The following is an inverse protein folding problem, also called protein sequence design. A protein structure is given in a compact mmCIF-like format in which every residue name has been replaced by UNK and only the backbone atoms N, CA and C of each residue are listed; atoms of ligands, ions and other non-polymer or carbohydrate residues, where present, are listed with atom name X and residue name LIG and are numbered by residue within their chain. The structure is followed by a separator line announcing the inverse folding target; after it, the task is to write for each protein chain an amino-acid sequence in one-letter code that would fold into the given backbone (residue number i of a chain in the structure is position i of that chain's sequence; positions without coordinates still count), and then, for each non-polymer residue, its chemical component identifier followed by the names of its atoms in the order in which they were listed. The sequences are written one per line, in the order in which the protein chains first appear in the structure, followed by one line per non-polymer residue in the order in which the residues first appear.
data_IF_864230296941
#
_entry.id   IF_864230296941
#
_cell.length_a   1.000
_cell.length_b   1.000
_cell.length_c   1.000
_cell.angle_alpha   90.00
_cell.angle_beta   90.00
_cell.angle_gamma   90.00
#
_symmetry.space_group_name_H-M   'P 1'
#
loop_
_entity.id
_entity.type
_entity.pdbx_description
1 polymer ?
#
# COMPACT_ATOMS: atom_id res chain seq x y z
N UNK A 1 -2.45 -16.27 2.22
CA UNK A 1 -3.44 -15.60 1.99
C UNK A 1 -3.24 -15.12 0.69
N UNK A 2 -4.26 -14.50 -0.37
CA UNK A 2 -3.98 -14.38 -1.67
C UNK A 2 -4.47 -13.27 -2.01
N UNK A 3 -3.48 -12.56 -2.62
CA UNK A 3 -3.55 -10.99 -2.97
C UNK A 3 -4.98 -11.07 -3.73
N UNK A 4 -5.85 -9.58 -3.43
CA UNK A 4 -7.16 -9.35 -3.56
C UNK A 4 -8.79 -10.31 -3.45
N UNK A 5 -8.05 -11.21 -2.49
CA UNK A 5 -8.97 -12.30 -1.99
C UNK A 5 -9.62 -11.11 -0.38
N UNK A 6 -10.80 -11.74 -0.10
CA UNK A 6 -11.69 -10.59 1.52
C UNK A 6 -11.25 -11.80 2.56
N UNK A 7 -11.14 -11.78 3.93
CA UNK A 7 -10.81 -12.71 4.46
C UNK A 7 -11.84 -11.96 6.08
N UNK A 8 -12.66 -12.84 6.22
CA UNK A 8 -12.86 -12.12 8.17
C UNK A 8 -11.81 -12.94 8.91
N UNK A 9 -11.38 -12.34 9.79
CA UNK A 9 -10.33 -12.46 11.17
C UNK A 9 -11.30 -12.26 12.36
N UNK A 10 -10.69 -13.54 13.08
CA UNK A 10 -11.30 -13.52 14.18
C UNK A 10 -10.34 -14.23 15.28
N UNK A 11 -10.29 -13.59 16.73
CA UNK A 11 -9.37 -13.84 17.76
C UNK A 11 -7.96 -13.47 17.55
N UNK A 12 -8.08 -12.47 17.53
CA UNK A 12 -6.33 -11.55 17.26
C UNK A 12 -5.73 -10.70 18.34
N UNK A 13 -4.53 -10.27 18.87
CA UNK A 13 -4.12 -9.23 19.42
C UNK A 13 -4.35 -8.14 18.84
N UNK A 14 -4.50 -6.59 19.39
CA UNK A 14 -4.35 -5.72 18.73
C UNK A 14 -3.40 -5.08 19.77
N UNK A 15 -2.24 -3.92 19.05
CA UNK A 15 -1.30 -3.45 19.65
C UNK A 15 -1.08 -2.20 19.30
N UNK A 16 -0.14 -1.32 19.99
CA UNK A 16 0.64 0.49 19.52
C UNK A 16 0.88 -0.10 18.11
N UNK A 17 0.77 0.38 16.86
CA UNK A 17 1.86 0.55 15.87
C UNK A 17 3.10 1.31 15.58
N UNK A 18 4.10 0.53 16.26
CA UNK A 18 5.25 1.90 16.44
C UNK A 18 5.97 1.68 14.78
N UNK A 19 5.72 0.80 14.49
CA UNK A 19 6.77 1.05 13.03
C UNK A 19 7.17 2.53 12.55
N UNK A 20 8.01 2.73 12.26
CA UNK A 20 8.22 3.90 10.98
C UNK A 20 8.00 4.39 9.98
N UNK A 21 8.25 2.89 9.40
CA UNK A 21 7.76 3.19 7.58
C UNK A 21 6.45 2.15 7.65
N UNK A 22 5.35 3.28 7.12
CA UNK A 22 3.81 2.30 7.18
C UNK A 22 3.32 3.62 6.39
N UNK A 23 2.69 2.54 4.83
CA UNK A 23 2.05 3.14 3.87
C UNK A 23 0.68 3.60 4.30
N UNK A 24 0.09 3.11 5.78
CA UNK A 24 -0.99 3.56 6.00
C UNK A 24 -1.22 3.34 7.58
N UNK A 25 -1.62 4.71 7.69
CA UNK A 25 -1.59 5.90 9.25
C UNK A 25 -2.90 4.52 9.99
N UNK A 26 -2.30 3.53 10.39
CA UNK A 26 -3.30 3.33 11.43
C UNK A 26 -2.97 3.07 12.88
N UNK A 27 -3.55 3.75 14.04
CA UNK A 27 -2.68 4.08 15.20
C UNK A 27 -2.31 2.60 15.70
N UNK A 28 -2.82 1.11 15.76
CA UNK A 28 -3.18 0.13 16.17
C UNK A 28 -2.82 -0.98 14.80
N UNK A 29 -2.44 -2.39 14.96
CA UNK A 29 -2.09 -3.44 14.56
C UNK A 29 -2.28 -4.57 14.98
N UNK A 30 -3.19 -5.38 14.17
CA UNK A 30 -3.37 -6.66 14.48
C UNK A 30 -2.15 -8.03 14.31
N UNK A 31 -2.03 -8.31 15.67
CA UNK A 31 -0.76 -9.79 15.75
C UNK A 31 -1.32 -11.17 15.36
N UNK A 32 -1.16 -12.02 14.72
CA UNK A 32 -2.10 -13.27 14.35
C UNK A 32 -1.91 -14.04 15.46
N UNK A 33 -2.26 -14.67 16.26
CA UNK A 33 -1.73 -15.67 17.95
C UNK A 33 -2.04 -17.43 16.74
N UNK A 34 -1.91 -18.00 17.73
CA UNK A 34 -2.15 -19.76 17.59
C UNK A 34 -3.61 -19.90 17.12
N UNK A 35 -4.58 -19.51 18.19
CA UNK A 35 -5.74 -19.20 17.91
C UNK A 35 -6.86 -18.05 17.20
N UNK A 36 -5.93 -17.74 16.29
CA UNK A 36 -6.46 -16.74 14.92
C UNK A 36 -7.12 -17.96 13.97
N UNK A 37 -8.78 -17.52 13.71
CA UNK A 37 -9.14 -18.09 12.60
C UNK A 37 -9.59 -17.13 11.68
N UNK A 38 -8.75 -17.43 10.55
CA UNK A 38 -9.26 -16.85 9.08
C UNK A 38 -9.96 -17.85 8.18
N UNK A 39 -10.79 -17.41 7.54
CA UNK A 39 -11.99 -17.58 6.58
C UNK A 39 -11.97 -16.67 5.08
N UNK A 40 -12.19 -17.13 4.34
CA UNK A 40 -12.29 -16.43 3.00
C UNK A 40 -13.85 -16.53 2.76
N UNK A 41 -13.51 -14.94 2.30
CA UNK A 41 -15.11 -14.04 2.21
C UNK A 41 -15.31 -14.28 0.67
N UNK A 42 -16.61 -14.38 0.39
CA UNK A 42 -17.19 -14.10 -1.10
C UNK A 42 -17.92 -12.80 -1.38
N UNK A 43 -17.71 -11.86 -1.05
CA UNK A 43 -18.70 -10.65 -1.14
C UNK A 43 -18.11 -9.45 -1.73
N UNK A 44 -19.17 -9.17 -2.61
CA UNK A 44 -19.55 -8.51 -3.81
C UNK A 44 -19.08 -6.89 -3.31
N UNK A 45 -18.65 -5.78 -3.54
CA UNK A 45 -18.29 -4.20 -3.07
C UNK A 45 -17.30 -3.90 -2.21
N UNK A 46 -16.96 -4.67 -1.92
CA UNK A 46 -15.76 -4.79 -0.74
C UNK A 46 -15.19 -3.43 -0.71
N UNK A 47 -14.26 -2.75 -1.01
CA UNK A 47 -13.48 -1.95 -1.31
C UNK A 47 -11.90 -2.37 -1.49
N UNK A 48 -11.45 -2.93 -2.53
CA UNK A 48 -10.55 -3.39 -2.45
C UNK A 48 -9.02 -2.79 -2.26
N UNK A 49 -8.74 -1.63 -1.87
CA UNK A 49 -7.48 -0.77 -1.51
C UNK A 49 -8.19 0.63 -1.10
N UNK A 50 -7.63 0.69 -0.02
CA UNK A 50 -7.88 2.13 1.14
C UNK A 50 -5.95 2.66 0.62
N UNK A 51 -6.24 3.94 -0.33
CA UNK A 51 -5.01 4.37 -0.77
C UNK A 51 -5.10 5.81 -0.13
N UNK A 52 -4.13 6.74 0.85
CA UNK A 52 -3.73 8.06 1.30
C UNK A 52 -3.02 8.59 0.36
N UNK A 53 -3.29 9.20 -0.61
CA UNK A 53 -2.41 9.75 -1.84
C UNK A 53 -1.96 11.30 -1.21
N UNK A 54 -0.91 11.32 -1.71
CA UNK A 54 -0.70 12.88 -1.59
C UNK A 54 0.20 13.02 -3.03
N UNK A 55 0.16 14.46 -3.12
CA UNK A 55 -0.10 15.38 -4.31
C UNK A 55 1.56 15.07 -4.43
N UNK A 56 2.18 15.39 -5.79
CA UNK A 56 3.56 15.63 -6.26
C UNK A 56 3.85 16.64 -5.43
N UNK A 57 3.45 18.04 -4.92
CA UNK A 57 3.77 19.35 -4.39
C UNK A 57 4.16 18.64 -2.34
N UNK A 58 3.19 17.36 -2.10
CA UNK A 58 3.00 17.19 -1.14
C UNK A 58 4.46 16.34 -0.32
N UNK A 59 5.03 15.57 -1.43
CA UNK A 59 6.06 15.28 -1.97
C UNK A 59 7.19 15.60 -1.37
N UNK A 60 7.31 16.09 -0.23
CA UNK A 60 8.68 16.67 0.00
C UNK A 60 9.98 16.14 -0.79
N UNK A 61 10.87 17.28 -1.78
CA UNK A 61 11.99 16.63 -1.89
C UNK A 61 13.12 16.87 -1.06
N UNK A 62 12.97 16.83 0.26
CA UNK A 62 14.36 16.58 1.37
C UNK A 62 14.01 15.00 1.77
N UNK A 63 13.13 14.01 1.70
CA UNK A 63 13.33 13.01 1.96
C UNK A 63 13.73 12.03 0.30
N UNK A 64 15.10 11.81 0.00
CA UNK A 64 15.28 11.16 -0.94
C UNK A 64 14.78 10.07 -1.07
N UNK A 65 13.85 9.36 -0.41
CA UNK A 65 13.27 8.10 -0.29
C UNK A 65 11.60 8.54 0.07
N UNK A 66 10.86 8.35 -0.64
CA UNK A 66 9.50 8.90 -0.21
C UNK A 66 8.56 7.67 -0.06
N UNK A 67 8.05 7.27 0.98
CA UNK A 67 7.42 6.03 1.17
C UNK A 67 5.84 6.51 1.17
N UNK A 68 5.56 6.10 0.00
CA UNK A 68 3.57 6.26 0.26
C UNK A 68 2.83 6.30 -0.64
N UNK A 69 1.20 6.69 -0.86
CA UNK A 69 1.01 6.96 -2.45
C UNK A 69 1.05 7.30 -3.15
N UNK A 70 1.33 7.75 -4.26
CA UNK A 70 0.82 8.73 -5.19
C UNK A 70 -0.35 8.37 -6.73
N UNK A 71 -0.66 9.42 -6.90
CA UNK A 71 -1.52 8.94 -8.11
C UNK A 71 -1.76 9.89 -9.27
N UNK A 72 -1.38 9.50 -10.52
CA UNK A 72 -1.27 10.69 -11.57
C UNK A 72 -0.98 9.83 -12.87
N UNK A 73 -0.94 11.05 -13.99
CA UNK A 73 -0.76 10.30 -15.31
C UNK A 73 0.65 9.97 -15.83
N UNK A 74 0.58 9.53 -16.71
CA UNK A 74 1.88 8.58 -16.90
C UNK A 74 2.39 9.11 -18.14
N UNK A 75 3.56 10.22 -18.10
CA UNK A 75 3.43 10.93 -19.41
C UNK A 75 4.83 10.23 -19.94
N UNK A 76 5.75 9.75 -19.53
CA UNK A 76 7.03 9.17 -19.88
C UNK A 76 7.70 7.70 -19.50
N UNK A 77 8.02 6.65 -20.10
CA UNK A 77 8.44 4.98 -19.83
C UNK A 77 9.40 4.90 -20.69
N UNK A 78 10.18 4.86 -19.35
CA UNK A 78 12.16 4.45 -20.16
C UNK A 78 12.28 3.01 -19.46
N UNK A 79 12.59 2.16 -20.17
CA UNK A 79 13.01 0.39 -20.04
C UNK A 79 14.55 0.33 -20.25
N UNK A 80 15.55 0.44 -19.25
CA UNK A 80 16.60 0.09 -19.42
C UNK A 80 17.04 -1.28 -18.84
N UNK A 81 18.17 -1.69 -19.37
CA UNK A 81 18.46 -2.91 -18.93
C UNK A 81 18.33 -4.21 -19.54
N UNK A 82 18.86 -4.96 -20.01
CA UNK A 82 18.91 -6.60 -20.32
C UNK A 82 19.87 -7.66 -18.91
N UNK A 83 18.50 -7.92 -17.98
CA UNK A 83 18.55 -8.58 -17.12
C UNK A 83 17.87 -8.56 -15.51
N UNK A 84 17.05 -7.02 -15.09
CA UNK A 84 16.47 -6.98 -14.22
C UNK A 84 15.91 -5.63 -15.29
N UNK A 85 14.00 -6.07 -15.61
CA UNK A 85 13.92 -4.50 -15.91
C UNK A 85 13.34 -3.13 -15.42
N UNK A 86 14.40 -2.56 -15.67
CA UNK A 86 14.38 -1.45 -15.18
C UNK A 86 13.20 -0.45 -15.60
N UNK A 87 12.21 0.26 -14.92
CA UNK A 87 11.49 0.71 -15.69
C UNK A 87 11.12 2.09 -14.81
N UNK A 88 11.70 2.90 -15.56
CA UNK A 88 11.23 4.96 -15.49
C UNK A 88 10.18 5.64 -15.51
N UNK A 89 9.73 5.83 -15.03
CA UNK A 89 8.06 6.16 -15.17
C UNK A 89 8.20 7.74 -14.38
N UNK A 90 7.41 8.71 -15.49
CA UNK A 90 7.11 10.26 -15.16
C UNK A 90 6.13 10.80 -14.85
N UNK A 91 5.48 11.30 -13.71
CA UNK A 91 4.22 10.90 -13.59
C UNK A 91 3.73 12.74 -13.20
N UNK A 92 2.35 13.02 -13.55
CA UNK A 92 2.01 14.32 -13.24
C UNK A 92 0.51 14.06 -12.70
N UNK A 93 0.68 15.38 -11.72
CA UNK A 93 -0.68 15.34 -10.90
C UNK A 93 -2.21 15.62 -11.83
N UNK A 94 -3.04 14.93 -11.89
CA UNK A 94 -4.04 15.53 -12.46
C UNK A 94 -4.90 16.28 -12.01
N UNK A 95 -5.14 18.10 -12.87
CA UNK A 95 -6.15 18.69 -12.19
C UNK A 95 -7.87 18.12 -11.48
#
# INVERSE_FOLDING_TARGET
MEKWSIYGIKIFKVVHNTKKYKVIANKYMIILTEDTRIHELFVQGFPMKRLCFKSFEEVQLNDNLYNGSVFGEVQERTKNGEKKKLIELTLEDTE
#
